data_IF_692068855261
#
_entry.id   IF_692068855261
#
_cell.length_a   1.000
_cell.length_b   1.000
_cell.length_c   1.000
_cell.angle_alpha   90.00
_cell.angle_beta   90.00
_cell.angle_gamma   90.00
#
_symmetry.space_group_name_H-M   'P 1'
#
loop_
_entity.id
_entity.type
_entity.pdbx_description
1 polymer ?
#
# COMPACT_ATOMS: atom_id res chain seq x y z
N UNK A 1 -16.66 -6.65 1.78
CA UNK A 1 -15.08 -6.94 0.64
C UNK A 1 -13.92 -6.84 1.76
N UNK A 2 -13.51 -7.72 1.34
CA UNK A 2 -12.00 -8.50 1.75
C UNK A 2 -10.76 -7.55 0.62
N UNK A 3 -9.79 -7.10 1.25
CA UNK A 3 -8.40 -6.74 0.60
C UNK A 3 -7.77 -6.88 0.94
N UNK A 4 -6.19 -6.96 0.73
CA UNK A 4 -4.97 -7.02 1.08
C UNK A 4 -4.34 -6.43 0.42
N UNK A 5 -3.41 -5.70 0.68
CA UNK A 5 -1.86 -4.94 0.20
C UNK A 5 -0.63 -4.17 0.80
N UNK A 6 -0.08 -3.03 0.67
CA UNK A 6 0.98 -2.91 0.89
C UNK A 6 0.29 -1.29 1.40
N UNK A 7 0.78 -1.03 3.06
CA UNK A 7 0.01 0.32 3.83
C UNK A 7 1.76 0.78 3.92
N UNK A 8 2.84 0.35 4.19
CA UNK A 8 3.85 1.38 4.23
C UNK A 8 4.92 0.66 3.32
N UNK A 9 5.91 1.15 2.57
CA UNK A 9 7.22 0.95 1.78
C UNK A 9 8.06 -0.04 2.88
N UNK A 10 8.92 -0.70 2.24
CA UNK A 10 10.01 -1.04 2.97
C UNK A 10 11.13 0.12 3.40
N UNK A 11 12.13 0.31 4.56
CA UNK A 11 12.41 0.54 4.81
C UNK A 11 13.55 1.02 4.07
N UNK A 12 14.22 2.44 3.75
CA UNK A 12 15.46 2.71 3.28
C UNK A 12 16.45 2.22 3.74
N UNK A 13 17.50 1.23 2.41
CA UNK A 13 18.39 0.95 2.83
C UNK A 13 19.53 1.01 3.78
N UNK A 14 19.98 2.37 3.26
CA UNK A 14 20.51 3.36 4.23
C UNK A 14 20.43 3.76 5.75
N UNK A 15 19.20 3.39 6.12
CA UNK A 15 18.57 3.68 7.90
C UNK A 15 18.42 5.03 7.61
N UNK A 16 18.27 5.78 6.80
CA UNK A 16 17.54 6.82 6.92
C UNK A 16 16.19 7.07 6.51
N UNK A 17 15.42 8.14 6.44
CA UNK A 17 13.97 7.97 6.55
C UNK A 17 13.47 8.85 5.67
N UNK A 18 12.84 8.39 4.48
CA UNK A 18 12.47 9.80 3.34
C UNK A 18 11.79 11.19 3.73
N UNK A 19 10.93 10.74 5.13
CA UNK A 19 9.76 11.37 6.07
C UNK A 19 10.10 11.01 7.22
N UNK A 20 9.53 11.93 7.92
CA UNK A 20 9.31 11.72 9.33
C UNK A 20 8.48 10.59 10.04
N UNK A 21 7.47 10.79 9.32
CA UNK A 21 6.95 9.61 9.17
C UNK A 21 7.31 8.07 8.78
N UNK A 22 8.18 7.81 8.38
CA UNK A 22 8.66 6.56 7.77
C UNK A 22 9.01 5.58 8.68
N UNK A 23 8.75 4.13 8.84
CA UNK A 23 9.13 3.41 9.55
C UNK A 23 10.47 2.81 9.17
N UNK A 24 11.51 2.26 10.18
CA UNK A 24 12.44 1.60 10.10
C UNK A 24 11.87 0.18 10.35
N UNK A 25 12.51 -1.07 9.70
CA UNK A 25 12.56 -2.43 9.56
C UNK A 25 12.33 -2.57 11.00
N UNK A 26 12.28 -2.18 11.97
CA UNK A 26 12.14 -2.67 13.50
C UNK A 26 10.51 -2.49 13.77
N UNK A 27 10.96 -1.03 13.28
CA UNK A 27 9.23 -0.40 13.47
C UNK A 27 7.67 -1.30 13.10
N UNK A 28 8.69 -1.72 11.72
CA UNK A 28 7.72 -2.25 10.86
C UNK A 28 7.21 -3.89 11.31
N UNK A 29 8.09 -5.17 11.67
CA UNK A 29 7.85 -5.57 12.21
C UNK A 29 7.25 -5.68 13.85
N UNK A 30 7.39 -4.67 14.35
CA UNK A 30 6.52 -4.29 15.84
C UNK A 30 5.33 -3.79 15.46
N UNK A 31 5.01 -3.46 14.29
CA UNK A 31 3.55 -2.72 13.95
C UNK A 31 2.42 -3.71 13.80
N UNK A 32 1.42 -3.75 14.71
CA UNK A 32 0.18 -4.00 14.98
C UNK A 32 -1.18 -3.40 14.83
N UNK A 33 -1.84 -3.30 13.74
CA UNK A 33 -2.81 -2.01 13.55
C UNK A 33 -4.44 -2.92 13.19
N UNK A 34 -4.38 -4.69 13.93
CA UNK A 34 -5.22 -5.16 13.78
C UNK A 34 -6.45 -4.81 14.73
N UNK A 35 -7.60 -4.81 13.88
CA UNK A 35 -9.05 -4.31 14.77
C UNK A 35 -8.81 -2.73 14.96
N UNK A 36 -8.03 -1.83 13.81
CA UNK A 36 -7.94 -0.31 13.95
C UNK A 36 -9.28 -0.05 12.78
N UNK A 37 -9.59 1.27 12.79
CA UNK A 37 -10.83 1.28 11.69
C UNK A 37 -9.83 1.27 10.44
N UNK A 38 -10.35 1.14 9.35
CA UNK A 38 -10.28 1.84 7.91
C UNK A 38 -11.29 2.96 7.61
N UNK A 39 -10.43 4.16 7.18
CA UNK A 39 -10.64 5.19 6.35
C UNK A 39 -10.59 5.69 5.07
N UNK A 40 -11.85 6.39 4.85
CA UNK A 40 -11.92 6.91 3.29
C UNK A 40 -10.90 8.19 3.31
N UNK A 41 -9.94 8.05 2.60
CA UNK A 41 -9.14 9.42 2.58
C UNK A 41 -8.05 10.29 3.61
N UNK A 42 -8.36 9.39 4.66
CA UNK A 42 -7.76 9.67 5.81
C UNK A 42 -9.09 10.44 6.92
N UNK A 43 -10.25 10.67 6.65
CA UNK A 43 -11.20 11.32 7.39
C UNK A 43 -11.69 10.74 8.25
N UNK A 44 -10.87 11.11 9.47
CA UNK A 44 -11.80 10.50 10.58
C UNK A 44 -12.83 9.83 10.81
N UNK A 45 -14.02 11.00 10.43
CA UNK A 45 -15.17 10.71 10.97
C UNK A 45 -15.99 9.69 9.57
N UNK A 46 -14.68 9.17 8.13
CA UNK A 46 -15.58 8.26 7.16
C UNK A 46 -14.62 6.94 7.23
N UNK A 47 -15.09 6.37 8.33
CA UNK A 47 -14.81 4.85 8.89
C UNK A 47 -15.70 4.28 7.50
N UNK A 48 -15.11 3.42 6.58
CA UNK A 48 -15.21 2.43 5.88
C UNK A 48 -15.07 1.12 6.13
N UNK A 49 -14.31 0.43 7.15
CA UNK A 49 -14.63 -0.72 7.58
C UNK A 49 -13.55 -0.70 8.77
N UNK A 50 -12.51 -1.71 8.81
CA UNK A 50 -11.74 -2.74 9.68
C UNK A 50 -10.74 -3.48 9.15
N UNK A 51 -9.09 -2.70 9.71
CA UNK A 51 -8.17 -3.93 9.78
C UNK A 51 -7.84 -5.27 10.50
N UNK A 52 -7.46 -6.03 9.59
CA UNK A 52 -8.03 -7.50 10.19
C UNK A 52 -6.57 -7.92 11.05
N UNK A 53 -5.53 -7.51 10.13
CA UNK A 53 -3.95 -8.21 10.73
C UNK A 53 -3.47 -7.15 9.29
N UNK A 54 -2.09 -6.96 10.21
CA UNK A 54 -0.43 -6.20 9.74
C UNK A 54 0.30 -7.38 9.46
N UNK A 55 1.55 -7.49 9.11
CA UNK A 55 2.90 -8.28 8.99
C UNK A 55 3.85 -7.55 8.23
N UNK A 56 4.93 -7.83 8.66
CA UNK A 56 6.10 -7.77 7.40
C UNK A 56 5.80 -8.36 6.05
N UNK A 57 6.31 -8.17 5.03
CA UNK A 57 6.14 -8.47 3.65
C UNK A 57 7.35 -8.97 3.43
N UNK A 58 7.85 -9.88 2.33
CA UNK A 58 9.28 -10.47 2.03
C UNK A 58 9.97 -8.96 1.65
N UNK A 59 9.30 -8.22 1.28
CA UNK A 59 10.69 -7.27 1.12
C UNK A 59 10.87 -6.07 2.08
N UNK A 60 10.53 -6.37 3.34
CA UNK A 60 10.26 -5.34 4.22
C UNK A 60 9.39 -4.08 4.59
N UNK A 61 8.22 -4.44 3.91
CA UNK A 61 6.87 -3.50 3.58
C UNK A 61 6.00 -3.87 4.51
N UNK A 62 5.04 -3.27 5.09
CA UNK A 62 4.32 -3.38 5.94
C UNK A 62 3.25 -4.17 4.96
N UNK A 63 2.39 -5.05 4.94
CA UNK A 63 1.31 -5.63 4.57
C UNK A 63 0.35 -5.25 5.45
N UNK A 64 -1.59 -5.62 4.93
CA UNK A 64 -2.49 -5.49 5.92
C UNK A 64 -3.32 -6.39 4.95
N UNK A 65 -4.24 -7.29 5.72
CA UNK A 65 -5.38 -7.83 5.23
C UNK A 65 -6.78 -6.55 6.00
N UNK A 66 -7.68 -6.53 5.17
CA UNK A 66 -8.93 -5.39 5.77
C UNK A 66 -10.45 -5.73 5.20
N UNK A 67 -11.00 -5.56 6.38
CA UNK A 67 -12.34 -5.53 5.43
C UNK A 67 -13.54 -4.44 5.39
N UNK A 68 -13.64 -3.98 4.38
CA UNK A 68 -14.36 -3.03 3.79
C UNK A 68 -15.81 -3.30 3.72
N UNK A 69 -16.95 -2.75 4.57
CA UNK A 69 -17.81 -2.64 4.68
C UNK A 69 -19.07 -1.94 4.40
N UNK A 70 -18.76 -0.58 3.99
CA UNK A 70 -18.98 0.49 3.55
C UNK A 70 -19.51 0.26 1.63
N UNK A 71 -20.28 0.76 0.90
CA UNK A 71 -20.72 0.09 -0.25
C UNK A 71 -20.29 0.55 -1.29
N UNK A 72 -19.92 2.04 -0.80
CA UNK A 72 -20.15 3.19 -2.24
C UNK A 72 -18.31 3.09 -2.35
N UNK A 73 -17.53 2.46 -0.94
CA UNK A 73 -16.19 2.52 -1.30
C UNK A 73 -15.92 1.29 -1.84
N UNK A 74 -16.66 -0.11 -1.26
CA UNK A 74 -16.40 -1.15 -1.88
C UNK A 74 -16.48 -1.04 -3.57
N UNK A 75 -17.46 -0.04 -4.28
CA UNK A 75 -17.45 0.11 -5.68
C UNK A 75 -16.51 0.80 -6.36
N UNK A 76 -15.92 2.37 -5.65
CA UNK A 76 -14.68 2.71 -6.20
C UNK A 76 -13.18 1.79 -6.10
N UNK A 77 -13.28 1.15 -5.19
CA UNK A 77 -12.48 -0.05 -4.78
C UNK A 77 -12.06 -0.99 -6.22
N UNK A 78 -13.65 -1.62 -6.34
CA UNK A 78 -13.76 -2.56 -7.55
C UNK A 78 -13.41 -1.67 -8.88
N UNK A 79 -13.74 -0.76 -9.11
CA UNK A 79 -13.55 0.45 -10.87
C UNK A 79 -12.12 0.71 -10.15
N UNK A 80 -11.36 0.95 -9.37
CA UNK A 80 -9.93 0.75 -9.54
C UNK A 80 -9.25 2.29 -8.92
N UNK A 81 -10.67 2.97 -8.93
CA UNK A 81 -10.75 4.21 -8.31
C UNK A 81 -9.98 4.88 -6.59
N UNK A 82 -9.81 3.60 -6.05
CA UNK A 82 -9.67 3.54 -4.78
C UNK A 82 -8.58 2.47 -4.56
N UNK A 83 -7.33 2.42 -5.08
CA UNK A 83 -6.68 1.84 -4.87
C UNK A 83 -5.59 1.87 -4.00
N UNK A 84 -5.35 3.27 -3.44
CA UNK A 84 -3.81 3.43 -2.62
C UNK A 84 -4.51 3.09 -0.94
N UNK A 85 -3.25 2.62 -0.51
CA UNK A 85 -3.57 2.33 1.23
C UNK A 85 -2.13 3.03 1.60
N UNK A 86 -2.87 3.89 2.99
CA UNK A 86 -2.19 4.79 3.51
C UNK A 86 -2.08 4.41 5.10
N UNK A 87 -1.07 4.38 5.75
CA UNK A 87 -1.23 3.85 7.24
C UNK A 87 -0.48 5.68 7.55
N UNK A 88 -1.17 6.31 8.10
CA UNK A 88 -1.47 7.18 9.28
C UNK A 88 -0.25 6.79 10.39
N UNK A 89 0.38 7.87 10.58
CA UNK A 89 1.04 7.78 11.64
C UNK A 89 1.03 8.96 12.68
N UNK A 90 0.81 8.96 13.82
CA UNK A 90 0.89 10.26 14.85
C UNK A 90 1.85 10.41 15.19
N UNK A 91 2.74 11.58 15.08
CA UNK A 91 4.08 11.78 15.56
C UNK A 91 3.86 13.19 16.89
N UNK A 92 4.94 12.71 17.71
CA UNK A 92 5.07 13.45 18.81
C UNK A 92 6.60 14.02 18.55
N UNK A 93 6.91 15.37 18.33
CA UNK A 93 7.94 16.01 17.98
C UNK A 93 8.27 16.92 19.11
N UNK A 94 9.37 17.31 19.71
CA UNK A 94 10.02 18.43 20.49
C UNK A 94 10.04 19.32 19.71
N UNK A 95 10.57 20.90 20.71
CA UNK A 95 10.42 21.87 20.08
C UNK A 95 11.49 22.30 18.68
N UNK A 96 12.22 21.61 18.39
CA UNK A 96 13.35 21.25 17.57
C UNK A 96 12.40 20.36 16.29
N UNK A 97 11.15 19.98 16.46
CA UNK A 97 10.67 19.58 15.13
C UNK A 97 11.54 17.89 15.24
N UNK A 98 12.44 17.37 15.97
CA UNK A 98 12.29 15.92 16.14
C UNK A 98 11.23 15.31 16.46
N UNK A 99 10.81 14.01 16.48
CA UNK A 99 10.37 12.85 16.30
C UNK A 99 10.68 11.86 17.94
N UNK A 100 10.10 12.25 18.61
CA UNK A 100 10.07 11.14 20.03
C UNK A 100 9.56 10.31 20.18
N UNK A 101 7.64 10.36 19.55
CA UNK A 101 7.54 8.99 19.44
C UNK A 101 6.66 9.20 17.63
N UNK A 102 6.27 7.73 17.83
CA UNK A 102 5.21 7.27 16.54
C UNK A 102 4.48 6.64 16.40
N UNK A 103 3.26 6.85 16.32
CA UNK A 103 2.29 5.81 16.68
C UNK A 103 1.29 5.55 15.37
N UNK A 104 0.90 4.18 15.05
CA UNK A 104 0.48 3.83 13.93
C UNK A 104 -1.22 4.14 14.54
N UNK A 105 -2.19 4.86 14.13
CA UNK A 105 -3.79 5.06 14.61
C UNK A 105 -4.42 5.07 13.60
N UNK A 106 -4.28 5.06 12.50
CA UNK A 106 -5.22 4.78 11.48
C UNK A 106 -4.67 3.96 10.22
N UNK A 107 -5.49 3.16 9.33
CA UNK A 107 -5.58 2.52 7.98
C UNK A 107 -6.38 3.23 6.98
N UNK A 108 -5.99 3.92 5.64
CA UNK A 108 -6.77 4.24 4.87
C UNK A 108 -6.73 3.70 3.96
N UNK A 109 -8.03 3.86 3.49
CA UNK A 109 -8.21 3.50 1.34
C UNK A 109 -8.47 4.86 1.05
N UNK A 110 -7.10 5.11 -0.03
CA UNK A 110 -7.16 6.43 -0.90
C UNK A 110 -7.46 6.17 -2.46
N UNK A 111 -7.57 7.20 -3.07
CA UNK A 111 -7.24 7.14 -4.63
C UNK A 111 -6.10 6.36 -5.22
N UNK A 112 -5.06 7.73 -4.55
CA UNK A 112 -3.38 6.89 -4.65
C UNK A 112 -3.08 6.82 -3.23
N UNK A 113 -1.92 5.90 -2.73
CA UNK A 113 -1.19 5.69 -1.42
C UNK A 113 -0.44 6.54 -1.41
N UNK A 114 -0.28 7.19 -0.42
CA UNK A 114 0.65 8.31 0.13
C UNK A 114 2.08 8.28 -0.07
N UNK A 115 2.65 7.04 -0.10
CA UNK A 115 4.02 6.75 -0.38
C UNK A 115 4.31 5.64 -1.70
N UNK A 116 5.14 5.74 -2.47
CA UNK A 116 5.56 5.09 -3.55
C UNK A 116 5.38 3.61 -3.14
N UNK A 117 4.95 2.52 -3.68
CA UNK A 117 4.91 1.32 -3.30
C UNK A 117 3.32 0.72 -2.51
N UNK A 118 2.62 1.59 -1.89
CA UNK A 118 1.19 1.64 -1.53
C UNK A 118 0.05 1.19 -2.68
N UNK A 119 -0.34 -0.04 -1.91
CA UNK A 119 -1.21 -0.18 -2.97
C UNK A 119 -1.95 -1.20 -2.37
N UNK A 120 -3.48 -1.60 -2.98
CA UNK A 120 -4.51 -2.70 -3.10
C UNK A 120 -3.57 -3.79 -3.91
N UNK A 121 -3.71 -4.55 -3.76
CA UNK A 121 -3.43 -5.94 -4.41
C UNK A 121 -3.99 -7.08 -4.66
N UNK A 122 -4.88 -7.19 -4.20
CA UNK A 122 -6.12 -7.93 -3.88
C UNK A 122 -7.21 -8.35 -3.50
N UNK A 123 -8.27 -8.15 -4.14
CA UNK A 123 -9.65 -8.43 -3.88
C UNK A 123 -10.41 -9.25 -3.62
N UNK A 124 -11.05 -9.71 -2.37
CA UNK A 124 -11.71 -11.25 -2.31
C UNK A 124 -11.15 -12.16 -2.98
N UNK A 125 -9.40 -12.25 -2.04
CA UNK A 125 -8.75 -13.35 -2.61
C UNK A 125 -8.13 -13.61 -4.31
N UNK A 126 -8.61 -12.18 -5.40
CA UNK A 126 -7.82 -12.40 -6.50
C UNK A 126 -7.41 -11.21 -6.75
N UNK A 127 -5.97 -11.66 -7.10
CA UNK A 127 -5.19 -10.35 -7.32
C UNK A 127 -5.44 -9.19 -8.69
N UNK A 128 -5.65 -7.88 -7.94
CA UNK A 128 -5.96 -6.88 -8.57
C UNK A 128 -5.23 -6.21 -9.14
N UNK A 129 -3.90 -6.51 -9.27
CA UNK A 129 -2.70 -5.81 -9.58
C UNK A 129 -1.84 -6.78 -10.63
N UNK A 130 -2.08 -6.31 -11.90
CA UNK A 130 -1.27 -7.06 -12.98
C UNK A 130 0.41 -6.76 -13.11
N UNK A 131 1.11 -7.42 -12.42
CA UNK A 131 2.43 -7.15 -12.35
C UNK A 131 3.37 -7.36 -13.89
N UNK A 132 3.48 -6.64 -14.56
CA UNK A 132 4.28 -6.86 -15.70
C UNK A 132 5.86 -6.77 -15.48
N UNK A 133 6.01 -7.91 -15.24
CA UNK A 133 7.56 -8.61 -15.35
C UNK A 133 7.86 -8.16 -16.33
N UNK A 134 9.27 -7.09 -16.85
CA UNK A 134 9.99 -6.69 -17.94
C UNK A 134 10.96 -7.73 -18.25
N UNK A 135 10.75 -8.82 -17.42
CA UNK A 135 11.69 -10.08 -18.11
C UNK A 135 10.82 -11.20 -18.16
N UNK A 136 9.17 -10.91 -18.50
CA UNK A 136 8.36 -12.05 -18.71
C UNK A 136 7.97 -11.31 -20.29
N UNK A 137 8.78 -12.49 -21.54
CA UNK A 137 8.49 -12.13 -22.77
C UNK A 137 6.44 -12.55 -22.88
N UNK A 138 6.47 -10.97 -23.09
CA UNK A 138 5.12 -10.98 -24.08
C UNK A 138 5.00 -12.56 -25.26
N UNK A 139 4.24 -13.38 -24.55
CA UNK A 139 4.20 -14.45 -25.47
C UNK A 139 2.82 -14.03 -26.30
N UNK A 140 2.82 -13.84 -27.28
CA UNK A 140 2.26 -13.08 -28.18
C UNK A 140 2.38 -12.11 -29.30
N UNK A 141 3.65 -11.55 -29.31
CA UNK A 141 4.54 -10.68 -30.36
C UNK A 141 5.30 -10.96 -31.07
N UNK A 142 4.56 -11.57 -32.27
CA UNK A 142 5.17 -11.77 -33.41
C UNK A 142 5.94 -10.77 -33.52
N UNK A 143 7.18 -11.15 -34.37
CA UNK A 143 8.18 -10.18 -34.52
C UNK A 143 7.91 -10.00 -35.99
N UNK A 144 7.80 -8.70 -36.78
CA UNK A 144 7.62 -8.39 -38.09
C UNK A 144 8.58 -9.07 -38.83
N UNK A 145 8.25 -9.25 -40.25
CA UNK A 145 9.74 -9.72 -40.46
C UNK A 145 10.47 -9.09 -41.07
N UNK A 146 11.87 -9.08 -40.74
CA UNK A 146 12.59 -8.59 -41.19
C UNK A 146 12.98 -8.29 -43.13
N UNK A 147 12.32 -7.57 -43.79
CA UNK A 147 12.73 -7.45 -44.86
C UNK A 147 14.23 -7.00 -45.49
N UNK A 148 14.46 -8.20 -45.93
CA UNK A 148 15.84 -7.58 -46.12
C UNK A 148 15.46 -7.38 -48.29
N UNK A 149 16.23 -5.83 -48.26
CA UNK A 149 16.15 -5.77 -49.79
C UNK A 149 17.46 -6.29 -50.01
N UNK A 150 17.41 -6.64 -51.31
CA UNK A 150 18.32 -6.95 -52.23
C UNK A 150 18.97 -5.76 -53.01
N UNK A 151 20.35 -5.05 -52.98
CA UNK A 151 20.78 -4.62 -53.82
C UNK A 151 20.11 -4.11 -54.97
#
# INVERSE_FOLDING_TARGET
MEIRGVAHPPAPLGGGRNCAADLSAAEIRATNIGGRPLLDEHDSNSRVGTCLASWPGSNGELRIAARVTDAATQERIRKGTMRGLSLGTDMIMDEKQNVLFRGQAELSVCAEGRRPGTWIDTVNGRNVHRHHRASQKLSGARAPPLSHNPV
#
